data_IF_303400853390
#
_entry.id   IF_303400853390
#
_cell.length_a   1.000
_cell.length_b   1.000
_cell.length_c   1.000
_cell.angle_alpha   90.00
_cell.angle_beta   90.00
_cell.angle_gamma   90.00
#
_symmetry.space_group_name_H-M   'P 1'
#
loop_
_entity.id
_entity.type
_entity.pdbx_description
1 polymer ?
#
# COMPACT_ATOMS: atom_id res chain seq x y z
N UNK A 1 7.14 5.25 16.01
CA UNK A 1 7.34 6.19 14.62
C UNK A 1 7.27 5.60 13.62
N UNK A 2 6.55 4.83 12.98
CA UNK A 2 6.41 3.84 12.00
C UNK A 2 6.98 4.69 10.27
N UNK A 3 7.18 5.99 10.24
CA UNK A 3 7.51 6.26 9.27
C UNK A 3 9.42 6.97 9.50
N UNK A 4 9.28 6.38 8.47
CA UNK A 4 11.02 7.91 8.19
C UNK A 4 11.26 8.82 8.12
N UNK A 5 11.73 9.74 9.00
CA UNK A 5 11.45 11.07 8.63
C UNK A 5 12.13 11.26 6.94
N UNK A 6 12.92 11.13 6.72
CA UNK A 6 13.81 11.29 5.47
C UNK A 6 13.03 10.79 4.31
N UNK A 7 12.28 9.97 4.31
CA UNK A 7 11.33 9.26 3.21
C UNK A 7 10.05 10.37 3.23
N UNK A 8 9.87 10.56 4.54
CA UNK A 8 8.23 11.44 4.33
C UNK A 8 8.86 13.12 3.64
N UNK A 9 9.99 13.75 4.14
CA UNK A 9 10.02 14.73 3.50
C UNK A 9 10.56 14.55 2.32
N UNK A 10 11.31 13.77 1.76
CA UNK A 10 11.39 13.11 0.17
C UNK A 10 10.16 13.29 -0.55
N UNK A 11 9.01 12.27 -0.09
CA UNK A 11 7.43 12.59 -0.51
C UNK A 11 6.86 14.18 -0.83
N UNK A 12 6.88 14.76 0.52
CA UNK A 12 6.26 15.79 0.94
C UNK A 12 7.10 16.87 -0.19
N UNK A 13 8.81 17.43 -0.26
CA UNK A 13 9.01 17.92 -1.36
C UNK A 13 8.68 17.71 -3.08
N UNK A 14 8.51 16.43 -3.15
CA UNK A 14 8.59 15.55 -4.71
C UNK A 14 7.19 15.53 -4.72
N UNK A 15 5.77 15.74 -3.89
CA UNK A 15 4.76 14.60 -4.16
C UNK A 15 4.00 14.96 -5.88
N UNK A 16 3.82 16.61 -6.09
CA UNK A 16 3.15 16.52 -7.64
C UNK A 16 4.00 15.69 -8.82
N UNK A 17 5.38 15.96 -8.74
CA UNK A 17 6.14 14.55 -9.45
C UNK A 17 5.85 13.46 -9.31
N UNK A 18 6.17 13.04 -8.09
CA UNK A 18 5.64 11.32 -7.80
C UNK A 18 4.21 11.37 -7.64
N UNK A 19 3.38 12.02 -8.10
CA UNK A 19 2.10 11.55 -8.07
C UNK A 19 1.34 11.39 -9.98
N UNK A 20 2.61 12.33 -10.33
CA UNK A 20 2.39 12.10 -11.64
C UNK A 20 3.34 10.73 -12.25
N UNK A 21 4.37 10.71 -11.78
CA UNK A 21 5.17 9.50 -12.04
C UNK A 21 4.64 7.72 -11.48
N UNK A 22 4.04 7.89 -10.30
CA UNK A 22 3.47 6.90 -10.38
C UNK A 22 1.75 6.35 -10.55
N UNK A 23 1.14 7.37 -11.39
CA UNK A 23 0.16 7.06 -12.19
C UNK A 23 0.01 6.30 -13.30
N UNK A 24 -0.80 4.76 -13.35
CA UNK A 24 -0.10 4.24 -14.49
C UNK A 24 -0.80 4.83 -15.93
N UNK A 25 0.10 4.33 -17.01
CA UNK A 25 -0.43 4.79 -18.09
C UNK A 25 -1.69 4.61 -18.79
N UNK A 26 -2.51 3.31 -18.17
CA UNK A 26 -3.74 2.59 -18.50
C UNK A 26 -4.35 1.64 -17.48
N UNK A 27 -5.08 0.86 -17.28
CA UNK A 27 -5.40 -0.30 -16.46
C UNK A 27 -4.13 -0.97 -15.76
N UNK A 28 -4.10 -0.86 -14.24
CA UNK A 28 -3.41 -1.35 -14.04
C UNK A 28 -3.97 -2.75 -13.28
N UNK A 29 -3.34 -4.00 -14.10
CA UNK A 29 -3.57 -4.85 -13.92
C UNK A 29 -3.67 -6.07 -12.32
N UNK A 30 -2.82 -5.65 -11.52
CA UNK A 30 -2.98 -5.96 -10.03
C UNK A 30 -4.22 -5.32 -9.24
N UNK A 31 -4.79 -3.71 -9.68
CA UNK A 31 -5.43 -3.30 -9.02
C UNK A 31 -6.88 -4.22 -9.56
N UNK A 32 -7.28 -4.27 -11.20
CA UNK A 32 -8.16 -4.60 -11.85
C UNK A 32 -8.35 -6.25 -10.86
N UNK A 33 -6.67 -6.74 -10.78
CA UNK A 33 -7.26 -8.37 -10.01
C UNK A 33 -8.14 -8.16 -8.56
N UNK A 34 -7.14 -7.13 -7.98
CA UNK A 34 -7.60 -7.09 -6.90
C UNK A 34 -9.26 -6.28 -6.35
N UNK A 35 -9.69 -5.63 -7.29
CA UNK A 35 -11.19 -5.12 -8.15
C UNK A 35 -11.97 -6.18 -7.95
N UNK A 36 -11.83 -7.46 -9.01
CA UNK A 36 -12.29 -8.83 -9.26
C UNK A 36 -12.56 -9.54 -7.90
N UNK A 37 -11.81 -9.67 -6.77
CA UNK A 37 -11.81 -10.30 -6.00
C UNK A 37 -12.34 -9.73 -4.56
N UNK A 38 -12.60 -8.66 -4.37
CA UNK A 38 -13.58 -7.99 -3.67
C UNK A 38 -15.16 -7.82 -4.28
N UNK A 39 -15.87 -7.72 -2.90
CA UNK A 39 -17.43 -7.88 -3.23
C UNK A 39 -17.42 -6.42 -4.37
N UNK A 40 -18.86 -7.19 -5.48
CA UNK A 40 -18.81 -6.23 -5.92
C UNK A 40 -19.65 -4.48 -5.08
N UNK A 41 -19.97 -4.78 -4.36
CA UNK A 41 -20.27 -3.37 -3.83
C UNK A 41 -19.26 -3.38 -2.38
N UNK A 42 -19.18 -2.19 -1.61
CA UNK A 42 -18.08 -1.89 -0.58
C UNK A 42 -17.67 -0.95 -0.35
N UNK A 43 -16.60 -1.01 0.98
CA UNK A 43 -16.01 -0.38 1.27
C UNK A 43 -14.66 -0.60 1.09
N UNK A 44 -13.68 0.40 0.25
CA UNK A 44 -12.35 -0.27 0.38
C UNK A 44 -11.60 1.00 0.87
N UNK A 45 -9.82 0.61 1.31
CA UNK A 45 -9.78 1.27 2.12
C UNK A 45 -8.12 1.33 0.62
N UNK A 46 -7.75 2.53 0.40
CA UNK A 46 -6.15 3.25 0.04
C UNK A 46 -4.98 3.64 1.26
N UNK A 47 -4.13 1.83 1.46
CA UNK A 47 -3.36 1.98 2.30
C UNK A 47 -2.31 2.98 1.90
N UNK A 48 -1.94 3.69 2.37
CA UNK A 48 -0.29 4.89 1.88
C UNK A 48 -0.43 5.32 0.35
N UNK A 49 -1.73 5.66 -0.14
CA UNK A 49 -2.40 6.03 -1.39
C UNK A 49 -1.75 6.88 -2.12
N UNK A 50 -0.50 7.39 -1.48
CA UNK A 50 0.67 8.35 -2.81
C UNK A 50 -0.40 9.19 -3.32
N UNK A 51 -0.45 9.82 -4.88
CA UNK A 51 -1.15 10.24 -5.26
C UNK A 51 -2.34 9.81 -5.75
N UNK A 52 -3.04 8.90 -5.18
CA UNK A 52 -4.70 8.25 -4.83
C UNK A 52 -4.85 7.99 -6.51
N UNK A 53 -4.40 7.52 -7.22
CA UNK A 53 -4.64 7.20 -8.74
C UNK A 53 -5.37 5.74 -8.84
N UNK A 54 -5.04 4.75 -7.38
CA UNK A 54 -5.37 3.74 -7.19
C UNK A 54 -6.87 4.04 -6.23
N UNK A 55 -7.36 5.04 -5.47
CA UNK A 55 -7.91 5.42 -4.37
C UNK A 55 -9.54 5.78 -5.92
N UNK A 56 -8.50 6.46 -7.14
CA UNK A 56 -9.73 7.41 -7.95
C UNK A 56 -10.29 6.02 -9.05
N UNK A 57 -9.68 4.98 -9.41
CA UNK A 57 -10.04 4.23 -9.89
C UNK A 57 -11.01 2.73 -9.41
N UNK A 58 -10.40 2.92 -7.67
CA UNK A 58 -11.73 2.02 -7.05
C UNK A 58 -13.46 3.28 -7.15
N UNK A 59 -12.83 4.32 -6.81
CA UNK A 59 -14.82 5.15 -7.04
C UNK A 59 -14.87 4.88 -8.33
N UNK A 60 -14.13 4.98 -9.67
CA UNK A 60 -14.69 4.81 -10.92
C UNK A 60 -15.37 3.58 -11.11
N UNK A 61 -14.86 2.30 -10.25
CA UNK A 61 -15.69 1.48 -10.48
C UNK A 61 -17.16 1.30 -9.14
N UNK A 62 -17.24 2.48 -8.39
CA UNK A 62 -18.26 2.63 -7.54
C UNK A 62 -18.60 2.43 -6.04
N UNK A 63 -17.09 1.79 -5.92
CA UNK A 63 -16.95 1.32 -4.07
C UNK A 63 -16.86 2.86 -3.34
N UNK A 64 -17.54 2.49 -2.29
CA UNK A 64 -17.10 3.71 -1.22
C UNK A 64 -15.89 3.60 -0.76
N UNK A 65 -14.81 4.88 -1.02
CA UNK A 65 -13.28 4.34 -0.40
C UNK A 65 -12.54 6.04 0.30
N UNK A 66 -11.96 5.10 1.26
CA UNK A 66 -11.20 5.74 2.58
C UNK A 66 -10.03 5.83 1.35
N UNK A 67 -9.15 7.08 2.26
CA UNK A 67 -7.55 6.83 2.06
C UNK A 67 -6.91 7.91 3.02
N UNK A 68 -5.52 7.03 3.14
CA UNK A 68 -4.63 8.13 3.84
C UNK A 68 -3.32 7.82 3.56
N UNK A 69 -2.44 8.97 3.81
CA UNK A 69 -0.72 8.78 3.40
C UNK A 69 -0.13 9.23 4.51
N UNK A 70 1.08 9.23 4.33
CA UNK A 70 1.64 9.71 5.86
C UNK A 70 2.23 11.03 5.61
N UNK A 71 2.40 11.36 3.75
CA UNK A 71 3.09 12.77 3.40
C UNK A 71 1.27 13.21 3.23
N UNK A 72 1.83 14.74 3.70
CA UNK A 72 0.92 15.54 3.48
C UNK A 72 0.80 16.30 1.82
N UNK A 73 1.85 16.14 1.17
CA UNK A 73 2.20 16.52 0.26
C UNK A 73 1.47 15.78 -0.86
N UNK A 74 1.35 14.60 -0.77
CA UNK A 74 0.74 13.27 -1.69
C UNK A 74 -0.71 13.57 -0.83
N UNK A 75 -0.91 13.42 -0.14
CA UNK A 75 -2.53 13.28 0.51
C UNK A 75 -3.33 14.46 0.11
N UNK A 76 -2.56 15.44 -0.43
CA UNK A 76 -2.78 17.12 -0.62
C UNK A 76 -3.47 16.67 -2.71
N UNK A 77 -2.25 15.86 -2.85
CA UNK A 77 -2.19 15.59 -4.53
C UNK A 77 -3.81 14.55 -4.43
N UNK A 78 -3.33 13.88 -3.68
CA UNK A 78 -4.58 12.34 -3.96
C UNK A 78 -6.05 13.44 -3.42
N UNK A 79 -6.21 14.22 -2.42
CA UNK A 79 -7.67 14.99 -2.57
C UNK A 79 -8.08 15.53 -4.26
N UNK A 80 -7.28 16.47 -4.41
CA UNK A 80 -7.02 16.72 -5.26
C UNK A 80 -7.65 16.21 -6.44
N UNK A 81 -7.18 14.68 -6.57
CA UNK A 81 -7.34 13.90 -7.76
C UNK A 81 -8.62 13.36 -7.67
N UNK A 82 -8.95 12.80 -6.69
CA UNK A 82 -10.15 11.98 -5.52
C UNK A 82 -11.36 12.82 -5.40
N UNK A 83 -11.16 13.91 -5.08
CA UNK A 83 -12.19 14.84 -4.12
C UNK A 83 -12.83 13.78 -3.22
N UNK A 84 -11.77 13.43 -2.66
CA UNK A 84 -12.11 12.84 -1.16
C UNK A 84 -11.11 13.47 -0.24
N UNK A 85 -11.56 13.69 1.04
CA UNK A 85 -10.67 14.12 2.21
C UNK A 85 -9.70 13.28 2.40
N UNK A 86 -8.80 13.04 2.01
CA UNK A 86 -7.31 11.94 2.39
C UNK A 86 -7.03 12.48 3.26
N UNK A 87 -6.89 11.73 4.30
CA UNK A 87 -5.85 12.00 5.98
C UNK A 87 -4.86 11.65 6.11
N UNK A 88 -3.74 12.68 6.57
CA UNK A 88 -2.35 12.58 6.78
C UNK A 88 -2.60 11.69 8.05
N UNK A 89 -2.06 10.59 7.89
CA UNK A 89 -1.83 9.48 9.16
C UNK A 89 -1.09 8.68 9.41
N UNK A 90 -0.05 8.41 10.24
CA UNK A 90 1.27 6.98 10.10
C UNK A 90 0.20 5.81 10.19
N UNK A 91 1.47 4.68 9.73
CA UNK A 91 0.57 3.45 9.93
C UNK A 91 0.46 2.95 11.52
N UNK A 92 1.56 3.38 12.44
CA UNK A 92 0.83 2.95 13.99
C UNK A 92 -0.49 3.55 14.70
N UNK A 93 -0.93 4.36 13.81
CA UNK A 93 -1.88 5.45 14.28
C UNK A 93 -3.17 4.86 13.38
N UNK A 94 -3.11 3.98 12.55
CA UNK A 94 -4.28 2.74 12.03
C UNK A 94 -5.07 2.14 12.70
N UNK A 95 -6.54 2.16 13.15
CA UNK A 95 -6.79 1.40 14.11
C UNK A 95 -8.36 1.26 14.11
N UNK A 96 -8.93 1.07 12.99
CA UNK A 96 -10.03 0.45 12.47
C UNK A 96 -10.20 -0.92 12.82
N UNK A 97 -11.67 -1.43 12.69
CA UNK A 97 -12.30 -2.89 13.30
C UNK A 97 -13.22 -2.86 12.46
N UNK A 98 -13.28 -4.44 11.67
CA UNK A 98 -14.37 -4.55 10.83
C UNK A 98 -14.87 -3.77 10.19
N UNK A 99 -14.15 -2.89 9.01
CA UNK A 99 -14.66 -2.15 8.57
C UNK A 99 -14.63 -1.96 6.79
N UNK A 100 -13.49 -2.70 6.32
CA UNK A 100 -13.33 -2.37 5.13
C UNK A 100 -13.23 -4.07 4.47
N UNK A 101 -14.09 -4.13 2.85
CA UNK A 101 -14.44 -5.52 2.58
C UNK A 101 -13.41 -5.29 1.75
N UNK A 102 -12.32 -4.84 1.49
CA UNK A 102 -10.72 -4.31 0.85
C UNK A 102 -9.79 -2.86 1.15
N UNK A 103 -8.15 -4.02 1.58
CA UNK A 103 -7.48 -2.57 1.74
C UNK A 103 -6.03 -3.14 0.65
N UNK A 104 -5.96 -2.05 0.07
CA UNK A 104 -5.20 -1.87 -1.01
C UNK A 104 -4.07 -1.18 -0.34
N UNK A 105 -2.43 -2.08 -0.26
CA UNK A 105 -1.27 -1.21 0.16
C UNK A 105 -0.22 -1.64 -0.77
N UNK A 106 -0.17 -0.88 -1.65
CA UNK A 106 0.71 -0.90 -2.95
C UNK A 106 2.00 0.00 -2.38
N UNK A 107 3.03 -0.47 -2.00
CA UNK A 107 4.23 -0.39 -2.13
C UNK A 107 4.75 0.79 -1.19
N UNK A 108 3.74 0.69 -0.17
CA UNK A 108 3.90 1.77 0.76
C UNK A 108 4.65 0.99 2.10
N UNK A 109 4.28 0.02 3.12
CA UNK A 109 4.41 -0.72 4.13
C UNK A 109 5.71 -1.14 3.92
N UNK A 110 6.61 -1.08 2.64
CA UNK A 110 8.10 -0.98 2.69
C UNK A 110 9.41 0.26 3.25
N UNK A 111 8.50 1.27 3.47
CA UNK A 111 8.88 2.13 4.39
C UNK A 111 8.67 2.32 6.07
N UNK A 112 8.32 1.44 6.14
CA UNK A 112 8.58 0.81 7.59
C UNK A 112 9.58 0.00 7.79
N UNK A 113 10.08 0.23 9.29
CA UNK A 113 11.01 -1.05 9.77
C UNK A 113 10.32 -2.13 9.45
N UNK A 114 11.38 -3.10 8.83
CA UNK A 114 11.16 -4.81 8.90
C UNK A 114 10.32 -5.37 10.86
N UNK A 115 10.79 -4.77 11.53
CA UNK A 115 10.22 -4.84 13.06
C UNK A 115 8.75 -4.86 13.04
N UNK A 116 8.09 -3.26 12.01
CA UNK A 116 7.26 -3.01 12.28
C UNK A 116 5.74 -3.54 11.93
N UNK A 117 6.33 -4.50 10.74
CA UNK A 117 5.46 -5.48 9.61
C UNK A 117 4.55 -6.31 10.33
N UNK A 118 4.48 -7.07 11.68
CA UNK A 118 4.14 -7.86 12.59
C UNK A 118 2.50 -7.13 12.84
N UNK A 119 3.20 -6.02 13.52
CA UNK A 119 1.80 -4.81 14.03
C UNK A 119 1.09 -4.45 12.99
N UNK A 120 1.74 -3.69 11.93
CA UNK A 120 0.63 -3.96 10.53
C UNK A 120 -0.03 -4.60 10.19
N UNK A 121 0.48 -5.53 9.89
CA UNK A 121 -0.54 -6.52 9.54
C UNK A 121 -1.46 -7.03 10.36
N UNK A 122 -1.00 -7.22 12.04
CA UNK A 122 -2.34 -7.34 12.54
C UNK A 122 -3.52 -6.03 12.43
N UNK A 123 -3.53 -4.71 12.26
CA UNK A 123 -4.16 -4.18 12.36
C UNK A 123 -4.84 -4.06 11.20
N UNK A 124 -4.16 -4.50 10.06
CA UNK A 124 -4.95 -4.71 8.49
C UNK A 124 -5.96 -5.61 8.66
N UNK A 125 -5.56 -7.04 9.27
CA UNK A 125 -6.56 -8.01 9.06
C UNK A 125 -7.66 -7.51 9.99
N UNK A 126 -7.80 -6.89 11.01
CA UNK A 126 -8.18 -6.52 12.45
C UNK A 126 -9.40 -5.59 11.24
N UNK A 127 -8.70 -4.82 10.70
CA UNK A 127 -9.84 -3.47 9.38
C UNK A 127 -10.47 -4.02 8.87
N UNK A 128 -10.20 -5.18 8.31
CA UNK A 128 -10.79 -6.01 7.29
C UNK A 128 -12.32 -6.57 8.10
N UNK A 129 -13.56 -6.91 7.38
CA UNK A 129 -14.51 -7.51 7.25
C UNK A 129 -14.08 -8.95 7.36
N UNK A 130 -14.65 -9.76 7.90
CA UNK A 130 -14.53 -11.62 7.81
C UNK A 130 -14.53 -11.92 6.05
N UNK A 131 -14.09 -11.93 5.45
CA UNK A 131 -14.03 -12.37 3.96
C UNK A 131 -13.60 -11.63 3.19
N UNK A 132 -12.52 -10.04 4.10
CA UNK A 132 -12.67 -9.08 3.28
C UNK A 132 -10.99 -9.41 2.69
N UNK A 133 -10.58 -8.89 1.31
CA UNK A 133 -9.42 -8.95 0.71
C UNK A 133 -8.30 -7.93 0.74
N UNK A 134 -6.96 -8.32 0.78
CA UNK A 134 -5.83 -7.80 0.69
C UNK A 134 -4.88 -7.74 0.02
N UNK A 135 -4.48 -6.49 -0.81
CA UNK A 135 -3.12 -6.50 -0.94
C UNK A 135 -2.17 -5.68 -0.71
N UNK A 136 -1.03 -6.82 -0.96
CA UNK A 136 0.20 -6.05 -0.36
C UNK A 136 0.94 -6.12 -1.28
N UNK A 137 1.80 -4.82 -2.07
CA UNK A 137 3.19 -4.49 -2.72
C UNK A 137 3.91 -4.46 -2.11
N UNK A 138 4.95 -5.11 -2.24
CA UNK A 138 6.50 -4.91 -1.74
C UNK A 138 7.90 -5.15 -2.80
N UNK A 139 8.94 -4.64 -1.93
CA UNK A 139 10.05 -5.30 -2.93
C UNK A 139 10.57 -6.63 -2.24
N UNK A 140 11.22 -7.54 -3.70
CA UNK A 140 11.57 -8.98 -2.78
C UNK A 140 12.98 -8.37 -2.85
N UNK A 141 13.33 -9.39 -1.55
CA UNK A 141 15.03 -9.53 -1.17
C UNK A 141 15.00 -9.47 0.41
N UNK A 142 16.27 -8.93 0.56
CA UNK A 142 16.11 -9.02 2.34
C UNK A 142 17.40 -7.93 3.18
N UNK A 143 17.41 -7.81 4.40
CA UNK A 143 17.08 -6.38 5.37
C UNK A 143 16.68 -4.78 4.69
N UNK A 144 17.28 -3.83 5.21
CA UNK A 144 17.23 -2.91 5.25
C UNK A 144 18.13 -1.77 4.47
N UNK A 145 17.71 -0.64 3.98
CA UNK A 145 18.56 0.33 3.38
C UNK A 145 17.73 1.42 2.68
N UNK A 146 18.65 2.33 2.90
CA UNK A 146 18.19 3.79 2.04
C UNK A 146 18.91 3.49 0.50
N UNK A 147 17.73 4.39 -0.56
CA UNK A 147 17.91 4.29 -1.58
C UNK A 147 19.15 5.57 -1.99
N UNK A 148 19.41 5.89 -3.55
CA UNK A 148 19.89 6.65 -3.91
C UNK A 148 19.25 8.72 -2.97
N UNK A 149 17.60 8.43 -3.21
CA UNK A 149 17.31 9.49 -2.70
C UNK A 149 16.89 9.81 -1.61
N UNK A 150 17.94 9.14 -0.71
CA UNK A 150 17.68 8.79 0.73
C UNK A 150 16.28 7.98 1.20
N UNK A 151 15.55 7.51 0.35
CA UNK A 151 13.99 6.93 1.44
C UNK A 151 14.68 5.64 1.96
N UNK A 152 14.10 5.01 2.94
CA UNK A 152 14.25 3.90 3.51
C UNK A 152 13.18 2.73 3.18
N UNK A 153 13.90 1.54 2.78
CA UNK A 153 13.31 0.35 2.29
C UNK A 153 13.40 -0.83 3.12
N UNK A 154 12.55 -1.49 3.67
CA UNK A 154 12.36 -2.83 3.92
C UNK A 154 12.18 -3.91 3.19
N UNK A 155 12.87 -4.68 2.95
CA UNK A 155 13.01 -5.81 1.82
C UNK A 155 12.68 -7.21 2.30
N UNK A 156 11.73 -8.07 2.01
CA UNK A 156 11.13 -8.91 2.18
C UNK A 156 11.25 -10.08 1.29
N UNK A 157 11.53 -11.65 1.50
CA UNK A 157 11.64 -13.21 0.97
C UNK A 157 9.87 -13.27 1.13
N UNK A 158 9.77 -13.84 -0.16
CA UNK A 158 8.39 -14.38 -0.10
C UNK A 158 7.89 -15.31 1.13
N UNK A 159 8.92 -16.51 1.62
CA UNK A 159 8.51 -17.25 2.65
C UNK A 159 7.92 -16.32 3.92
N UNK A 160 9.23 -15.40 4.17
CA UNK A 160 8.99 -14.55 5.62
C UNK A 160 7.27 -13.64 5.48
N UNK A 161 7.18 -13.11 4.35
CA UNK A 161 5.99 -12.48 4.17
C UNK A 161 4.43 -13.63 4.42
N UNK A 162 4.69 -14.91 3.70
CA UNK A 162 4.06 -15.54 3.79
C UNK A 162 3.64 -16.15 5.24
N UNK A 163 4.60 -16.50 6.09
CA UNK A 163 4.27 -16.60 7.35
C UNK A 163 4.09 -15.59 8.09
N UNK A 164 4.25 -14.33 7.99
CA UNK A 164 4.26 -13.31 8.49
C UNK A 164 2.44 -13.34 8.61
N UNK A 165 2.22 -13.46 7.21
CA UNK A 165 0.63 -12.93 7.17
C UNK A 165 -0.41 -14.60 7.66
N UNK A 166 0.35 -15.34 7.63
CA UNK A 166 -0.19 -16.41 8.54
C UNK A 166 -0.56 -16.71 9.76
N UNK A 167 0.85 -16.02 10.03
CA UNK A 167 0.69 -15.61 12.00
C UNK A 167 -0.36 -13.99 12.16
N UNK A 168 -0.83 -13.48 11.61
CA UNK A 168 -1.43 -12.74 11.34
C UNK A 168 -3.07 -13.13 11.32
N UNK A 169 -3.18 -14.14 10.69
CA UNK A 169 -4.57 -14.58 10.31
C UNK A 169 -5.07 -14.64 9.04
N UNK A 170 -4.44 -14.37 7.98
CA UNK A 170 -4.64 -14.27 6.55
C UNK A 170 -4.68 -15.55 6.03
N UNK A 171 -5.72 -15.91 5.28
CA UNK A 171 -5.56 -16.75 4.01
C UNK A 171 -4.10 -17.39 3.55
N UNK A 172 -3.82 -18.36 3.49
CA UNK A 172 -2.35 -18.63 2.47
C UNK A 172 -2.24 -17.57 1.14
N UNK A 173 -1.68 -16.80 1.03
CA UNK A 173 -1.17 -15.71 0.13
C UNK A 173 -0.96 -16.45 -1.20
N UNK A 174 -1.71 -16.02 -2.59
CA UNK A 174 -0.81 -15.85 -3.51
C UNK A 174 0.05 -14.96 -3.81
N UNK A 175 0.67 -15.40 -3.93
CA UNK A 175 2.47 -14.10 -4.27
C UNK A 175 2.85 -14.33 -5.79
N UNK A 176 3.23 -13.33 -6.64
CA UNK A 176 3.92 -13.03 -7.59
C UNK A 176 4.70 -12.25 -7.69
N UNK A 177 6.24 -12.51 -8.36
CA UNK A 177 7.56 -11.50 -8.74
C UNK A 177 7.57 -11.38 -9.93
N UNK A 178 8.14 -10.12 -9.75
CA UNK A 178 8.13 -9.47 -11.25
C UNK A 178 8.93 -8.67 -11.32
N UNK A 179 10.22 -8.30 -12.33
CA UNK A 179 11.24 -7.23 -12.57
C UNK A 179 10.36 -6.10 -12.48
N UNK A 180 10.95 -4.90 -12.20
CA UNK A 180 9.92 -3.61 -12.41
C UNK A 180 11.62 -2.58 -12.29
N UNK A 181 11.15 -1.09 -12.17
CA UNK A 181 12.05 -0.35 -11.77
C UNK A 181 11.29 0.65 -11.13
N UNK A 182 12.22 0.91 -10.01
CA UNK A 182 12.14 2.08 -9.17
C UNK A 182 12.21 3.57 -9.34
N UNK A 183 11.72 4.29 -8.62
CA UNK A 183 11.50 5.84 -9.11
C UNK A 183 12.86 6.04 -9.13
N UNK A 184 13.81 5.89 -8.84
CA UNK A 184 15.14 6.35 -9.11
C UNK A 184 16.10 5.56 -10.55
N UNK A 185 15.07 5.15 -11.26
CA UNK A 185 15.42 4.28 -12.38
C UNK A 185 16.46 2.79 -11.89
N UNK A 186 16.24 2.56 -11.00
CA UNK A 186 17.09 1.20 -10.76
C UNK A 186 16.36 -0.13 -11.12
N UNK A 187 16.47 -1.07 -11.36
CA UNK A 187 16.38 -2.39 -11.14
C UNK A 187 15.86 -3.03 -9.83
N UNK A 188 14.72 -3.42 -9.83
CA UNK A 188 13.84 -3.98 -8.78
C UNK A 188 13.11 -5.30 -9.08
N UNK A 189 12.67 -5.88 -7.74
CA UNK A 189 12.32 -7.20 -7.96
C UNK A 189 11.20 -6.56 -7.21
N UNK A 190 9.84 -6.60 -7.86
CA UNK A 190 8.44 -6.16 -6.95
C UNK A 190 7.65 -7.47 -6.91
N UNK A 191 6.98 -7.31 -5.86
CA UNK A 191 6.40 -8.31 -4.98
C UNK A 191 4.95 -7.83 -5.17
N UNK A 192 4.00 -9.16 -5.22
CA UNK A 192 2.66 -8.73 -5.08
C UNK A 192 1.97 -9.84 -5.13
N UNK A 193 1.01 -9.62 -3.77
CA UNK A 193 0.57 -10.42 -2.73
C UNK A 193 -0.63 -9.99 -2.71
N UNK A 194 -1.55 -11.63 -2.51
CA UNK A 194 -3.03 -11.27 -2.37
C UNK A 194 -3.43 -12.38 -1.32
N UNK A 195 -4.42 -12.46 -0.03
CA UNK A 195 -4.73 -12.63 0.54
C UNK A 195 -6.02 -12.81 1.14
N UNK A 196 -6.81 -12.85 2.10
CA UNK A 196 -7.96 -12.68 2.56
C UNK A 196 -7.76 -12.78 4.45
N UNK A 197 -8.74 -11.95 5.10
CA UNK A 197 -9.38 -12.05 5.65
C UNK A 197 -9.64 -13.69 6.07
#
# INVERSE_FOLDING_TARGET
>A
MSGDKATLDFYDGEAPVYASWSAPDGPFAWLEKFLSLAPETGRLLDYGCGGGWAAKRMLESGYEVEAFDGSAGLAKEASALTGLNVTVQQFDDFNEQNRYDGIWASFCLLHAPRADMPGNLARIYDALKPGGVFYLGLKSGSGEKSDSLGRFYSYFEPELITDLLTQAGFTTPQIRLREGEGYDGLPEKLMHVFTAR
#
